data_IF_707343874692
#
_entry.id   IF_707343874692
#
_cell.length_a   1.000
_cell.length_b   1.000
_cell.length_c   1.000
_cell.angle_alpha   90.00
_cell.angle_beta   90.00
_cell.angle_gamma   90.00
#
_symmetry.space_group_name_H-M   'P 1'
#
loop_
_entity.id
_entity.type
_entity.pdbx_description
1 polymer ?
#
# COMPACT_ATOMS: atom_id res chain seq x y z
N UNK A 1 -31.05 25.72 -4.83
CA UNK A 1 -29.74 24.70 -5.04
C UNK A 1 -29.62 23.89 -3.90
N UNK A 2 -29.82 22.63 -4.13
CA UNK A 2 -29.95 21.48 -2.77
C UNK A 2 -28.86 21.44 -2.18
N UNK A 3 -28.40 20.81 -0.73
CA UNK A 3 -27.76 20.67 -0.38
C UNK A 3 -26.86 19.68 -1.11
N UNK A 4 -26.77 18.64 -1.25
CA UNK A 4 -26.46 17.29 -2.27
C UNK A 4 -25.70 17.99 -3.54
N UNK A 5 -26.21 19.39 -4.60
CA UNK A 5 -25.31 19.77 -5.58
C UNK A 5 -24.20 20.69 -5.09
N UNK A 6 -24.29 21.29 -3.35
CA UNK A 6 -22.94 21.65 -3.32
C UNK A 6 -22.10 20.30 -2.51
N UNK A 7 -22.42 19.47 -1.93
CA UNK A 7 -21.54 18.38 -1.62
C UNK A 7 -20.79 18.00 -3.39
N UNK A 8 -21.81 17.85 -4.33
CA UNK A 8 -20.75 17.53 -5.39
C UNK A 8 -19.73 18.66 -5.97
N UNK A 9 -20.40 20.10 -5.86
CA UNK A 9 -19.35 20.34 -5.93
C UNK A 9 -18.32 20.68 -5.40
N UNK A 10 -18.08 20.28 -4.09
CA UNK A 10 -17.15 20.55 -3.02
C UNK A 10 -16.26 19.25 -3.56
N UNK A 11 -17.08 18.21 -4.31
CA UNK A 11 -16.23 16.66 -4.35
C UNK A 11 -15.27 17.13 -5.48
N UNK A 12 -15.63 17.57 -6.08
CA UNK A 12 -15.00 18.28 -7.81
C UNK A 12 -14.10 19.41 -7.34
N UNK A 13 -13.99 19.63 -6.31
CA UNK A 13 -12.80 21.15 -5.99
C UNK A 13 -11.82 20.09 -5.61
N UNK A 14 -12.19 19.00 -4.96
CA UNK A 14 -11.38 18.20 -3.83
C UNK A 14 -9.91 17.01 -5.17
N UNK A 15 -10.47 17.19 -6.21
CA UNK A 15 -10.00 15.90 -7.20
C UNK A 15 -8.55 16.66 -8.05
N UNK A 16 -8.78 17.73 -7.80
CA UNK A 16 -6.96 18.20 -8.55
C UNK A 16 -6.05 18.06 -7.29
N UNK A 17 -5.09 17.28 -7.76
CA UNK A 17 -4.25 17.23 -7.14
C UNK A 17 -3.98 18.61 -6.58
N UNK A 18 -3.72 18.75 -5.58
CA UNK A 18 -2.37 19.97 -4.84
C UNK A 18 -1.07 19.19 -4.44
N UNK A 19 -0.22 19.58 -5.88
CA UNK A 19 1.08 19.29 -4.90
C UNK A 19 1.41 19.35 -3.61
N UNK A 20 0.97 20.36 -3.22
CA UNK A 20 1.12 20.94 -2.47
C UNK A 20 0.23 20.24 -0.58
N UNK A 21 -0.79 19.26 -1.29
CA UNK A 21 -1.81 18.88 -0.32
C UNK A 21 -0.75 17.05 0.11
N UNK A 22 -0.13 16.91 -0.15
CA UNK A 22 0.48 15.76 0.26
C UNK A 22 0.38 14.64 1.34
N UNK A 23 -1.24 14.44 0.17
CA UNK A 23 -2.50 13.71 0.79
C UNK A 23 -1.58 11.96 0.64
N UNK A 24 -1.85 11.58 1.98
CA UNK A 24 -1.17 10.00 1.87
C UNK A 24 -2.51 9.04 1.25
N UNK A 25 -3.34 9.69 0.62
CA UNK A 25 -4.94 8.58 0.22
C UNK A 25 -4.82 8.08 -1.13
N UNK A 26 -5.18 7.03 -1.35
CA UNK A 26 -5.86 6.70 -2.74
C UNK A 26 -6.41 6.80 -2.69
N UNK A 27 -6.80 8.22 -3.91
CA UNK A 27 -7.95 8.72 -4.53
C UNK A 27 -8.16 8.86 -5.85
N UNK A 28 -9.08 8.32 -6.53
CA UNK A 28 -9.08 8.08 -7.52
C UNK A 28 -9.26 9.35 -8.84
N UNK A 29 -8.71 9.56 -9.50
CA UNK A 29 -8.79 10.91 -10.38
C UNK A 29 -9.60 10.44 -11.39
N UNK A 30 -10.35 11.82 -11.79
CA UNK A 30 -10.98 12.10 -13.17
C UNK A 30 -10.39 12.01 -14.37
N UNK A 31 -9.38 12.84 -14.28
CA UNK A 31 -8.44 13.05 -15.35
C UNK A 31 -7.17 12.00 -16.06
N UNK A 32 -7.18 11.71 -17.18
CA UNK A 32 -6.18 10.48 -17.39
C UNK A 32 -5.39 11.19 -18.14
N UNK A 33 -3.80 10.80 -17.46
CA UNK A 33 -2.80 11.95 -18.02
C UNK A 33 -1.27 10.81 -18.29
N UNK A 34 -0.60 10.92 -19.16
CA UNK A 34 0.52 10.53 -19.26
C UNK A 34 1.49 11.03 -17.80
N UNK A 35 1.75 10.07 -16.61
CA UNK A 35 2.29 10.13 -15.91
C UNK A 35 3.41 8.99 -15.60
N UNK A 36 4.27 9.75 -14.51
CA UNK A 36 5.88 8.84 -14.00
C UNK A 36 5.42 8.15 -12.59
N UNK A 37 5.68 7.01 -12.66
CA UNK A 37 5.74 5.95 -11.60
C UNK A 37 6.74 5.80 -11.19
N UNK A 38 7.06 6.72 -9.81
CA UNK A 38 8.65 5.83 -8.75
C UNK A 38 7.91 4.74 -7.87
N UNK A 39 8.90 3.91 -7.77
CA UNK A 39 8.69 3.08 -6.44
C UNK A 39 10.37 3.07 -6.29
N UNK A 40 10.23 3.92 -4.57
CA UNK A 40 11.39 3.79 -3.70
C UNK A 40 11.93 2.82 -3.33
N UNK A 41 12.74 2.11 -3.58
CA UNK A 41 13.93 1.06 -2.79
C UNK A 41 14.88 1.73 -2.17
N UNK A 42 15.41 1.01 -1.33
CA UNK A 42 16.78 1.19 -0.41
C UNK A 42 18.01 1.71 -1.45
N UNK A 43 18.14 0.67 -2.20
CA UNK A 43 18.57 0.68 -3.30
C UNK A 43 18.66 1.83 -4.54
N UNK A 44 17.52 2.60 -4.67
CA UNK A 44 17.33 3.41 -6.01
C UNK A 44 15.91 3.93 -6.00
N UNK A 45 15.70 4.03 -7.19
CA UNK A 45 14.22 4.24 -7.37
C UNK A 45 14.21 3.40 -9.21
N UNK A 46 12.98 2.49 -8.83
CA UNK A 46 12.83 2.19 -10.04
C UNK A 46 11.54 2.97 -10.44
N UNK A 47 11.34 3.48 -11.91
CA UNK A 47 10.63 4.32 -12.32
C UNK A 47 9.22 3.58 -13.36
N UNK A 48 8.69 3.85 -13.74
CA UNK A 48 7.45 3.41 -15.09
C UNK A 48 6.93 4.79 -15.58
N UNK A 49 7.08 5.16 -17.10
CA UNK A 49 6.10 6.13 -17.70
C UNK A 49 5.05 5.52 -18.06
N UNK A 50 3.76 5.72 -17.86
CA UNK A 50 2.42 5.54 -18.37
C UNK A 50 1.95 7.03 -19.52
N UNK A 51 0.54 6.03 -20.44
CA UNK A 51 0.18 6.76 -21.45
C UNK A 51 -1.16 7.36 -20.52
N UNK A 52 -1.38 7.79 -21.14
CA UNK A 52 -3.17 8.14 -21.03
C UNK A 52 -4.06 7.28 -20.00
N UNK A 53 -3.92 5.91 -21.31
CA UNK A 53 -4.89 5.25 -21.46
C UNK A 53 -4.06 4.06 -20.04
N UNK A 54 -2.98 4.53 -19.43
CA UNK A 54 -2.47 3.91 -18.51
C UNK A 54 -1.61 2.54 -19.18
N UNK A 55 -1.25 2.26 -20.20
CA UNK A 55 -0.13 1.34 -21.43
C UNK A 55 1.16 2.20 -20.28
N UNK A 56 1.91 1.32 -20.23
CA UNK A 56 3.60 1.18 -20.22
C UNK A 56 4.14 1.75 -21.38
N UNK A 57 4.98 2.62 -20.95
CA UNK A 57 5.76 3.30 -22.19
C UNK A 57 7.16 3.00 -22.17
N UNK A 58 7.41 3.37 -21.22
CA UNK A 58 8.86 3.61 -20.84
C UNK A 58 9.07 2.88 -19.25
N UNK A 59 10.47 2.26 -18.79
CA UNK A 59 10.60 2.16 -17.29
C UNK A 59 12.15 1.49 -17.35
N UNK A 60 12.43 2.00 -15.97
CA UNK A 60 13.78 1.83 -15.78
C UNK A 60 14.34 1.69 -14.12
N UNK A 61 15.76 1.47 -13.74
CA UNK A 61 15.94 1.28 -12.77
C UNK A 61 17.01 2.95 -12.64
N UNK A 62 17.61 3.48 -11.69
CA UNK A 62 18.26 4.65 -11.22
C UNK A 62 18.98 3.96 -9.77
N UNK A 63 20.20 3.48 -9.49
CA UNK A 63 20.57 3.58 -8.37
C UNK A 63 21.10 4.63 -7.86
N UNK A 64 20.70 5.23 -6.60
CA UNK A 64 21.13 6.32 -5.64
C UNK A 64 19.68 6.59 -4.98
N UNK A 65 19.92 7.58 -3.93
CA UNK A 65 18.72 8.48 -3.44
C UNK A 65 17.64 9.42 -4.17
N UNK A 66 16.42 9.32 -4.15
CA UNK A 66 15.70 10.28 -4.86
C UNK A 66 16.34 11.19 -5.45
N UNK A 67 17.14 12.27 -4.40
CA UNK A 67 17.60 13.69 -4.59
C UNK A 67 18.35 13.46 -5.90
N UNK A 68 19.03 12.59 -6.18
CA UNK A 68 20.31 12.63 -7.23
C UNK A 68 19.55 12.18 -8.28
N UNK A 69 18.36 11.15 -8.42
CA UNK A 69 17.88 10.86 -9.88
C UNK A 69 16.85 11.74 -10.25
N UNK A 70 16.60 12.87 -9.20
CA UNK A 70 15.38 13.63 -9.99
C UNK A 70 16.36 14.68 -10.18
N UNK A 71 17.43 14.96 -9.68
CA UNK A 71 18.30 15.97 -10.19
C UNK A 71 18.85 15.64 -11.60
N UNK A 72 19.65 14.84 -11.83
CA UNK A 72 19.90 13.95 -12.95
C UNK A 72 18.76 14.21 -13.98
N UNK A 73 17.17 13.00 -13.88
CA UNK A 73 16.29 12.92 -14.87
C UNK A 73 15.41 13.82 -14.64
N UNK A 74 15.27 15.19 -14.34
CA UNK A 74 13.78 15.92 -14.69
C UNK A 74 13.49 16.24 -15.18
N UNK A 75 14.35 16.57 -16.77
CA UNK A 75 13.95 17.22 -17.88
C UNK A 75 13.32 15.91 -18.24
N UNK A 76 13.92 14.97 -18.58
CA UNK A 76 13.31 13.44 -19.29
C UNK A 76 12.43 13.43 -18.46
N UNK A 77 12.12 13.20 -17.41
CA UNK A 77 10.31 12.70 -16.61
C UNK A 77 9.22 13.77 -16.82
N UNK A 78 10.12 14.84 -16.86
CA UNK A 78 9.26 16.62 -17.45
C UNK A 78 8.53 15.87 -19.03
N UNK A 79 9.29 15.37 -19.56
CA UNK A 79 9.01 15.08 -20.79
C UNK A 79 8.11 14.25 -20.97
N UNK A 80 8.53 12.93 -20.55
CA UNK A 80 7.47 12.08 -20.24
C UNK A 80 6.28 12.15 -19.95
N UNK A 81 5.87 13.39 -19.45
CA UNK A 81 4.49 13.22 -18.65
C UNK A 81 3.93 14.37 -18.83
N UNK A 82 2.23 14.90 -18.78
CA UNK A 82 1.89 15.41 -18.69
C UNK A 82 2.05 17.15 -17.42
N UNK A 83 2.25 17.55 -18.15
CA UNK A 83 2.49 19.01 -17.10
C UNK A 83 3.82 18.50 -16.03
N UNK A 84 4.46 17.49 -15.82
CA UNK A 84 5.71 16.93 -14.97
C UNK A 84 4.59 16.23 -13.57
N UNK A 85 3.41 15.52 -14.42
CA UNK A 85 2.65 14.91 -12.99
C UNK A 85 3.61 13.62 -13.02
N UNK A 86 3.60 13.01 -11.18
CA UNK A 86 4.09 12.07 -11.00
C UNK A 86 3.15 11.83 -9.55
N UNK A 87 3.56 9.89 -9.44
CA UNK A 87 3.22 9.53 -7.95
C UNK A 87 4.51 8.72 -7.62
N UNK A 88 4.23 8.92 -6.62
CA UNK A 88 5.58 8.41 -5.34
C UNK A 88 5.20 6.55 -4.76
N UNK A 89 6.04 5.75 -5.13
CA UNK A 89 5.57 4.62 -3.78
C UNK A 89 6.73 5.05 -2.68
N UNK A 90 6.60 5.12 -1.46
CA UNK A 90 7.68 4.49 -0.35
C UNK A 90 7.39 3.77 0.23
N UNK A 91 8.22 3.08 0.72
CA UNK A 91 8.32 1.80 1.30
C UNK A 91 9.53 1.83 2.34
N UNK A 92 9.60 2.69 3.21
CA UNK A 92 10.45 3.28 4.63
C UNK A 92 9.86 4.05 5.57
N UNK A 93 10.25 3.89 6.51
CA UNK A 93 10.14 4.88 7.72
C UNK A 93 8.38 5.15 7.88
N UNK A 94 7.96 4.22 7.76
CA UNK A 94 6.23 3.83 8.47
C UNK A 94 6.14 2.59 9.20
N UNK A 95 5.25 2.95 9.90
CA UNK A 95 4.36 2.02 11.16
C UNK A 95 2.90 1.42 10.63
N UNK A 96 2.50 0.19 10.40
CA UNK A 96 1.55 -0.06 10.44
C UNK A 96 1.22 -0.78 11.38
N UNK A 97 0.48 -0.62 12.29
CA UNK A 97 -0.54 -1.07 13.45
C UNK A 97 -2.11 -1.32 13.39
N UNK A 98 -2.83 -2.55 13.92
CA UNK A 98 -3.65 -3.25 14.23
C UNK A 98 -4.47 -2.02 15.59
N UNK A 99 -5.93 -1.70 14.54
CA UNK A 99 -6.73 -0.51 15.57
C UNK A 99 -7.72 -1.45 15.67
N UNK A 100 -8.62 -0.96 17.12
CA UNK A 100 -9.88 -1.61 17.08
C UNK A 100 -10.64 -0.54 17.15
N UNK A 101 -12.00 -0.61 17.05
CA UNK A 101 -12.71 0.32 16.99
C UNK A 101 -12.89 1.82 16.22
N UNK A 102 -12.12 1.35 15.27
CA UNK A 102 -12.12 2.88 14.47
C UNK A 102 -12.92 2.46 12.95
N UNK A 103 -14.47 3.38 13.07
CA UNK A 103 -15.56 2.65 12.01
C UNK A 103 -15.33 3.90 11.06
N UNK A 104 -15.87 3.55 10.29
CA UNK A 104 -16.22 4.13 8.55
C UNK A 104 -14.56 4.86 8.02
N UNK A 105 -14.31 4.07 6.70
CA UNK A 105 -13.16 4.43 6.24
C UNK A 105 -13.04 5.54 5.53
N UNK A 106 -14.16 6.01 4.74
CA UNK A 106 -14.38 7.45 4.16
C UNK A 106 -14.29 8.19 4.97
N UNK A 107 -14.78 8.33 6.20
CA UNK A 107 -15.32 9.72 7.11
C UNK A 107 -13.58 9.73 7.91
N UNK A 108 -13.54 8.42 8.02
CA UNK A 108 -12.40 8.59 8.96
C UNK A 108 -10.86 8.68 8.38
N UNK A 109 -10.29 8.63 7.27
CA UNK A 109 -9.69 9.07 6.48
C UNK A 109 -9.52 10.53 6.11
N UNK A 110 -10.59 11.52 6.08
CA UNK A 110 -10.80 12.27 5.40
C UNK A 110 -10.50 13.32 7.29
N UNK A 111 -11.12 12.83 7.97
CA UNK A 111 -10.64 13.47 9.53
C UNK A 111 -9.19 12.95 9.86
N UNK A 112 -9.01 11.65 9.90
CA UNK A 112 -7.28 11.13 9.93
C UNK A 112 -6.23 12.77 9.48
N UNK A 113 -6.26 12.78 8.31
CA UNK A 113 -5.29 13.80 7.81
C UNK A 113 -5.70 15.18 8.30
N UNK A 114 -6.79 15.71 8.49
CA UNK A 114 -6.79 17.31 9.24
C UNK A 114 -6.85 16.76 10.94
N UNK A 115 -7.18 16.12 11.70
CA UNK A 115 -7.68 16.11 12.70
C UNK A 115 -7.51 14.62 13.37
N UNK A 116 -5.91 14.29 13.39
CA UNK A 116 -5.71 12.87 13.41
C UNK A 116 -6.29 12.75 15.43
N UNK A 117 -5.92 13.95 15.94
CA UNK A 117 -6.49 13.67 17.48
C UNK A 117 -7.95 13.19 17.80
N UNK A 118 -8.57 13.57 16.59
CA UNK A 118 -10.19 13.57 17.12
C UNK A 118 -10.29 11.48 16.90
N UNK A 119 -9.79 11.04 16.00
CA UNK A 119 -9.87 9.42 16.11
C UNK A 119 -9.52 8.80 17.09
N UNK A 120 -7.95 9.15 16.95
CA UNK A 120 -6.98 8.36 17.43
C UNK A 120 -6.74 8.95 19.31
N UNK A 121 -7.54 9.59 19.23
CA UNK A 121 -7.58 10.01 21.01
C UNK A 121 -5.95 10.57 21.08
N UNK A 122 -5.28 10.22 22.31
CA UNK A 122 -3.77 10.20 22.58
C UNK A 122 -2.95 9.64 22.33
N UNK A 123 -3.13 8.23 21.26
CA UNK A 123 -2.15 7.78 20.56
C UNK A 123 -1.91 8.68 18.67
N UNK A 124 -2.70 9.76 19.01
CA UNK A 124 -1.93 10.35 17.91
C UNK A 124 -0.97 11.58 18.04
N UNK A 125 0.61 10.70 17.49
CA UNK A 125 1.46 11.96 17.63
C UNK A 125 1.43 12.92 16.64
N UNK A 126 2.62 13.52 17.48
CA UNK A 126 2.77 15.13 16.42
C UNK A 126 3.55 14.87 15.49
N UNK A 127 3.52 15.51 14.70
CA UNK A 127 4.49 15.40 13.07
C UNK A 127 4.12 13.52 12.14
N UNK A 128 3.24 13.30 12.59
CA UNK A 128 2.63 11.60 11.52
C UNK A 128 1.87 12.58 11.01
N UNK A 129 1.66 11.44 9.62
CA UNK A 129 0.45 11.24 8.55
C UNK A 129 0.57 10.37 8.86
N UNK A 130 -0.89 9.89 9.03
CA UNK A 130 -2.28 8.62 8.61
C UNK A 130 -2.99 8.45 7.81
N UNK A 131 -2.72 7.06 7.23
CA UNK A 131 -3.83 6.23 6.54
C UNK A 131 -4.76 4.99 6.94
N UNK A 132 -5.60 4.95 6.49
CA UNK A 132 -6.39 3.58 7.39
C UNK A 132 -7.03 2.72 6.47
N UNK A 133 -6.65 1.57 6.22
CA UNK A 133 -7.70 0.59 5.25
C UNK A 133 -8.15 -0.52 6.79
N UNK A 134 -9.79 -0.25 6.12
CA UNK A 134 -10.81 -0.95 7.34
C UNK A 134 -11.29 -2.43 6.84
N UNK A 135 -11.43 -3.33 7.92
CA UNK A 135 -12.14 -4.18 7.87
C UNK A 135 -13.66 -4.07 7.82
N UNK A 136 -14.52 -4.25 6.71
CA UNK A 136 -15.67 -3.84 6.55
C UNK A 136 -16.50 -5.09 7.65
N UNK A 137 -16.36 -6.00 8.14
CA UNK A 137 -16.68 -7.46 8.65
C UNK A 137 -16.03 -7.48 9.85
N UNK A 138 -15.32 -6.57 10.21
CA UNK A 138 -14.66 -6.67 11.40
C UNK A 138 -14.28 -5.15 12.11
N UNK A 139 -14.73 -4.69 13.32
CA UNK A 139 -14.44 -3.11 13.69
C UNK A 139 -12.80 -3.19 13.94
N UNK A 140 -12.12 -3.60 12.89
CA UNK A 140 -10.79 -3.97 13.15
C UNK A 140 -9.62 -3.02 11.36
N UNK A 141 -9.10 -2.10 12.24
CA UNK A 141 -8.42 -1.41 10.82
C UNK A 141 -6.88 -1.40 10.97
N UNK A 142 -6.68 -1.41 10.14
CA UNK A 142 -4.84 -1.25 9.63
C UNK A 142 -4.78 0.79 9.50
N UNK A 143 -4.40 0.47 10.97
CA UNK A 143 -3.35 2.48 10.42
C UNK A 143 -1.96 2.35 10.56
N UNK A 144 -1.84 3.30 9.44
CA UNK A 144 -0.56 3.70 8.70
C UNK A 144 0.04 4.90 9.46
N UNK A 145 1.36 5.00 9.93
CA UNK A 145 1.68 6.38 10.19
C UNK A 145 3.21 6.37 9.76
N UNK A 146 2.95 7.42 9.20
CA UNK A 146 4.23 7.86 8.51
C UNK A 146 5.02 9.15 9.19
N UNK A 147 6.52 9.15 9.41
CA UNK A 147 7.15 11.13 9.63
C UNK A 147 6.27 11.93 8.33
N UNK A 148 5.59 12.90 9.38
CA UNK A 148 5.43 14.03 8.04
C UNK A 148 6.58 15.00 7.40
N UNK A 149 7.75 14.71 8.30
CA UNK A 149 9.26 15.55 7.74
C UNK A 149 10.22 14.44 6.99
N UNK A 150 9.33 13.26 6.51
CA UNK A 150 9.95 12.63 5.72
C UNK A 150 8.49 12.99 4.26
N UNK A 151 7.92 13.24 4.14
CA UNK A 151 6.88 13.33 3.57
C UNK A 151 7.53 14.46 3.01
N UNK A 152 7.41 16.00 3.80
CA UNK A 152 7.88 16.95 2.94
C UNK A 152 9.31 17.08 2.72
N UNK A 153 9.57 16.17 2.86
CA UNK A 153 11.55 15.94 1.98
C UNK A 153 10.63 15.77 0.87
N UNK A 154 10.18 14.30 0.99
CA UNK A 154 9.86 14.41 -0.57
C UNK A 154 8.94 15.05 -1.78
N UNK A 155 8.19 15.94 -0.78
CA UNK A 155 7.31 16.82 -1.91
C UNK A 155 8.36 18.08 -1.63
N UNK A 156 9.38 18.22 -1.40
CA UNK A 156 10.24 19.35 -1.50
C UNK A 156 11.13 18.65 -2.38
N UNK A 157 11.72 18.35 -2.67
CA UNK A 157 12.69 17.31 -3.74
C UNK A 157 11.66 17.73 -5.21
N UNK A 158 10.32 16.94 -5.51
CA UNK A 158 9.51 17.13 -6.65
C UNK A 158 9.53 18.98 -7.20
N UNK A 159 9.14 19.37 -5.75
CA UNK A 159 9.25 20.72 -6.42
C UNK A 159 10.65 21.31 -6.49
N UNK A 160 11.65 20.99 -5.95
CA UNK A 160 12.81 21.37 -6.70
C UNK A 160 13.28 21.50 -7.97
N UNK A 161 12.61 19.56 -8.45
CA UNK A 161 12.68 19.37 -10.05
C UNK A 161 12.01 19.94 -11.11
N UNK A 162 10.70 20.60 -10.29
CA UNK A 162 9.86 21.27 -11.04
C UNK A 162 8.29 20.07 -11.63
N UNK A 163 8.86 19.05 -10.89
CA UNK A 163 7.79 18.40 -11.48
C UNK A 163 6.58 17.96 -10.35
N UNK A 164 5.67 17.53 -10.89
CA UNK A 164 4.37 17.78 -10.05
C UNK A 164 4.07 16.23 -8.55
N UNK A 165 4.53 16.19 -7.82
CA UNK A 165 3.94 15.18 -7.23
C UNK A 165 2.16 15.50 -7.18
N UNK A 166 2.11 14.49 -7.47
CA UNK A 166 0.34 13.80 -7.22
C UNK A 166 -0.14 13.41 -6.01
N UNK A 167 0.66 12.22 -6.04
CA UNK A 167 0.09 11.22 -5.18
C UNK A 167 1.65 10.45 -4.03
N UNK A 168 1.64 10.08 -3.10
CA UNK A 168 2.71 9.24 -2.23
C UNK A 168 1.38 7.90 -1.75
N UNK A 169 2.26 6.87 -1.58
CA UNK A 169 1.19 5.82 -1.40
C UNK A 169 2.61 5.64 -0.74
N UNK A 170 2.45 4.64 0.45
CA UNK A 170 3.06 3.37 1.15
C UNK A 170 2.04 2.01 0.04
N UNK A 171 3.47 1.19 -0.52
CA UNK A 171 3.48 0.21 -1.30
C UNK A 171 2.87 -1.19 -0.73
N UNK A 172 3.66 -1.16 0.29
CA UNK A 172 2.53 -2.24 0.93
C UNK A 172 1.21 -2.21 1.93
N UNK A 173 0.73 -1.30 2.44
CA UNK A 173 -0.38 -0.79 2.71
C UNK A 173 -1.13 -0.47 1.41
N UNK A 174 -0.85 0.16 0.58
CA UNK A 174 -1.39 0.20 -0.67
C UNK A 174 -2.26 -1.52 -1.18
N UNK A 175 -1.27 -2.21 -1.08
CA UNK A 175 -1.23 -3.72 -1.38
C UNK A 175 -2.14 -4.16 -0.51
N UNK A 176 -2.01 -3.81 0.88
CA UNK A 176 -3.26 -4.49 2.18
C UNK A 176 -4.51 -4.30 1.67
N UNK A 177 -4.50 -3.00 1.27
CA UNK A 177 -6.12 -2.07 1.14
C UNK A 177 -6.80 -3.35 0.16
N UNK A 178 -5.89 -3.11 -1.29
CA UNK A 178 -6.15 -3.82 -2.38
C UNK A 178 -6.80 -5.57 -2.22
N UNK A 179 -5.88 -5.96 -1.19
CA UNK A 179 -5.90 -7.29 -0.97
C UNK A 179 -7.43 -7.69 -0.21
N UNK A 180 -7.78 -6.58 0.37
CA UNK A 180 -9.18 -6.96 1.46
C UNK A 180 -10.30 -7.48 0.76
N UNK A 181 -10.32 -7.49 -0.80
CA UNK A 181 -11.32 -8.31 -1.75
C UNK A 181 -10.76 -9.23 -1.91
N UNK A 182 -10.07 -9.76 -1.76
CA UNK A 182 -9.32 -11.22 -2.07
C UNK A 182 -9.51 -12.01 -0.53
N UNK A 183 -8.72 -11.66 0.47
CA UNK A 183 -9.23 -12.09 1.68
C UNK A 183 -10.62 -12.77 2.43
N UNK A 184 -11.73 -11.58 1.49
CA UNK A 184 -13.09 -12.05 1.76
C UNK A 184 -13.56 -13.24 1.10
N UNK A 185 -12.74 -12.89 -0.13
CA UNK A 185 -13.42 -14.00 -1.31
C UNK A 185 -12.80 -15.38 -0.58
N UNK A 186 -11.45 -15.52 -0.59
CA UNK A 186 -10.80 -16.60 0.23
C UNK A 186 -11.38 -17.07 1.39
N UNK A 187 -12.37 -16.03 1.85
CA UNK A 187 -13.46 -16.65 3.53
C UNK A 187 -14.31 -17.21 2.59
N UNK A 188 -14.76 -16.51 2.08
CA UNK A 188 -15.96 -17.57 1.31
C UNK A 188 -16.29 -18.53 1.03
N UNK A 189 -15.01 -18.90 -0.31
CA UNK A 189 -14.66 -20.13 -0.44
C UNK A 189 -14.77 -20.93 0.34
N UNK A 190 -14.05 -21.16 1.67
CA UNK A 190 -13.94 -21.92 2.62
C UNK A 190 -14.99 -22.26 3.22
N UNK A 191 -15.96 -20.81 3.57
CA UNK A 191 -17.57 -21.30 4.13
C UNK A 191 -18.36 -22.31 2.95
N UNK A 192 -18.10 -22.07 2.01
CA UNK A 192 -19.09 -22.95 0.92
C UNK A 192 -18.55 -24.63 0.60
N UNK A 193 -17.21 -24.81 1.02
CA UNK A 193 -16.27 -25.85 0.64
C UNK A 193 -16.40 -27.00 2.25
N UNK A 194 -16.81 -26.06 3.11
CA UNK A 194 -16.95 -27.03 4.52
C UNK A 194 -18.46 -25.89 5.59
N UNK A 195 -19.10 -27.03 5.41
CA UNK A 195 -20.43 -26.34 5.61
C UNK A 195 -21.34 -26.78 7.22
N UNK A 196 -19.82 -27.48 7.78
CA UNK A 196 -20.20 -27.93 9.33
C UNK A 196 -18.97 -27.17 10.11
N UNK A 197 -17.81 -26.77 9.50
CA UNK A 197 -16.62 -26.64 10.59
C UNK A 197 -16.46 -24.86 10.52
N UNK A 198 -15.77 -24.60 11.57
CA UNK A 198 -14.96 -23.37 11.81
C UNK A 198 -14.30 -22.71 10.82
N UNK A 199 -15.11 -21.06 10.11
CA UNK A 199 -13.93 -20.97 8.99
C UNK A 199 -12.61 -21.29 9.58
N UNK A 200 -11.13 -21.81 9.03
CA UNK A 200 -10.02 -21.43 8.75
C UNK A 200 -9.37 -20.07 9.32
N UNK A 201 -8.63 -20.09 9.83
CA UNK A 201 -7.45 -18.92 9.68
C UNK A 201 -6.77 -18.73 8.13
N UNK A 202 -6.68 -17.37 8.09
CA UNK A 202 -5.98 -16.91 6.69
C UNK A 202 -5.14 -15.95 6.78
N UNK A 203 -3.84 -16.28 7.18
CA UNK A 203 -2.65 -15.85 6.84
C UNK A 203 -2.43 -15.38 5.23
N UNK A 204 -2.11 -13.30 6.11
CA UNK A 204 -2.00 -12.43 4.50
C UNK A 204 -0.63 -12.20 4.40
N UNK A 205 0.67 -12.60 3.23
CA UNK A 205 1.65 -12.14 3.71
C UNK A 205 1.55 -11.33 2.59
N UNK A 206 1.85 -9.69 2.49
CA UNK A 206 1.98 -8.70 1.35
C UNK A 206 3.15 -7.95 1.41
N UNK A 207 3.83 -8.05 0.34
CA UNK A 207 5.73 -7.64 0.35
C UNK A 207 5.44 -6.75 -0.84
N UNK A 208 6.73 -5.50 -0.52
CA UNK A 208 6.62 -4.69 -1.72
C UNK A 208 8.27 -4.33 -1.17
N UNK A 209 9.31 -4.16 -2.35
CA UNK A 209 10.48 -4.20 -2.43
C UNK A 209 11.12 -4.40 -0.63
N UNK A 210 11.20 -5.62 -0.50
CA UNK A 210 11.74 -6.06 0.94
C UNK A 210 10.77 -5.87 2.23
N UNK A 211 9.90 -4.69 2.10
CA UNK A 211 9.18 -4.36 3.50
C UNK A 211 8.12 -5.19 2.92
N UNK A 212 7.85 -5.57 4.57
CA UNK A 212 6.13 -6.81 4.59
C UNK A 212 5.33 -6.44 5.63
N UNK A 213 4.04 -6.85 5.04
CA UNK A 213 2.89 -6.46 6.10
C UNK A 213 2.56 -8.26 6.26
N UNK A 214 2.27 -8.14 7.27
CA UNK A 214 1.80 -10.18 7.62
C UNK A 214 0.60 -9.41 8.55
N UNK A 215 -0.54 -10.23 8.14
CA UNK A 215 -1.77 -9.88 8.52
C UNK A 215 -2.79 -11.64 8.61
N UNK A 216 -3.27 -11.78 10.27
CA UNK A 216 -3.59 -13.30 10.33
C UNK A 216 -5.08 -12.72 10.86
N UNK A 217 -5.77 -13.51 10.47
CA UNK A 217 -6.92 -13.36 10.03
C UNK A 217 -7.97 -14.68 10.78
N UNK A 218 -9.05 -14.49 11.78
CA UNK A 218 -9.59 -15.50 12.21
C UNK A 218 -11.61 -15.34 12.64
N UNK A 219 -12.24 -16.26 11.54
CA UNK A 219 -13.68 -15.95 11.61
C UNK A 219 -13.74 -14.46 11.28
N UNK A 220 -12.95 -13.50 9.85
CA UNK A 220 -13.18 -12.40 9.83
C UNK A 220 -12.97 -11.16 9.82
N UNK A 221 -12.18 -11.35 11.53
CA UNK A 221 -11.78 -10.98 12.47
C UNK A 221 -10.07 -10.51 11.95
N UNK A 222 -9.81 -9.08 11.66
CA UNK A 222 -7.88 -9.33 11.67
C UNK A 222 -7.54 -9.81 13.61
N UNK A 223 -6.81 -10.35 13.76
CA UNK A 223 -6.26 -10.61 14.99
C UNK A 223 -5.61 -10.55 15.40
N UNK A 224 -4.28 -10.45 14.38
CA UNK A 224 -2.59 -9.86 14.21
C UNK A 224 -2.07 -9.55 13.10
N UNK A 225 -1.11 -7.96 13.45
CA UNK A 225 -0.56 -7.34 12.09
C UNK A 225 0.90 -7.45 12.82
N UNK A 226 1.78 -7.61 12.12
CA UNK A 226 3.05 -7.88 11.90
C UNK A 226 3.96 -6.49 10.39
N UNK A 227 4.20 -5.74 10.90
CA UNK A 227 4.71 -5.11 9.55
C UNK A 227 6.88 -4.36 10.17
N UNK A 228 7.28 -5.21 8.43
CA UNK A 228 8.76 -4.64 8.92
C UNK A 228 8.87 -3.75 7.05
N UNK A 229 9.96 -2.50 7.37
CA UNK A 229 10.43 -1.96 6.57
C UNK A 229 11.70 -2.68 6.12
N UNK A 230 11.96 -2.55 4.77
CA UNK A 230 13.32 -2.90 3.84
C UNK A 230 13.68 -4.20 4.98
N UNK A 231 13.03 -5.12 5.75
CA UNK A 231 13.34 -6.26 6.44
C UNK A 231 14.15 -7.12 5.58
N UNK A 232 14.52 -7.80 4.29
CA UNK A 232 14.63 -8.66 3.18
C UNK A 232 15.14 -8.12 1.85
N UNK A 233 16.18 -8.59 1.23
CA UNK A 233 16.41 -7.91 -0.09
C UNK A 233 16.32 -9.59 -1.69
N UNK A 234 16.63 -9.67 -2.29
CA UNK A 234 16.39 -10.64 -3.22
C UNK A 234 17.62 -11.54 -2.77
N UNK A 235 18.69 -10.99 -2.41
CA UNK A 235 20.07 -11.96 -2.38
C UNK A 235 19.60 -12.33 -0.90
N UNK A 236 19.04 -12.75 0.13
CA UNK A 236 18.67 -12.91 1.66
C UNK A 236 17.18 -12.25 2.39
N UNK A 237 16.47 -13.77 1.91
CA UNK A 237 15.40 -13.51 2.33
C UNK A 237 15.52 -14.44 3.79
N UNK A 238 16.42 -14.52 4.30
CA UNK A 238 16.10 -15.73 5.64
C UNK A 238 15.54 -14.59 6.87
N UNK A 239 15.77 -13.22 6.92
CA UNK A 239 14.85 -12.06 7.91
C UNK A 239 13.44 -12.57 8.08
N UNK A 240 12.87 -12.42 6.62
CA UNK A 240 11.59 -13.06 6.37
C UNK A 240 10.97 -14.33 7.18
N UNK A 241 12.04 -15.06 6.57
CA UNK A 241 11.57 -16.65 6.98
C UNK A 241 11.38 -16.60 8.91
N UNK A 242 12.51 -16.00 9.44
CA UNK A 242 12.20 -15.74 10.85
C UNK A 242 11.29 -15.05 11.47
N UNK A 243 10.28 -14.01 10.75
CA UNK A 243 9.20 -13.46 11.26
C UNK A 243 7.92 -14.38 10.83
N UNK A 244 7.93 -14.83 9.40
CA UNK A 244 6.85 -15.52 8.93
C UNK A 244 6.65 -17.16 9.63
N UNK A 245 8.12 -17.71 10.51
CA UNK A 245 8.15 -19.14 10.73
C UNK A 245 7.28 -19.18 12.47
N UNK A 246 6.63 -18.12 12.83
CA UNK A 246 5.91 -18.74 13.92
C UNK A 246 4.48 -18.81 13.72
N UNK A 247 4.31 -17.46 13.15
CA UNK A 247 2.78 -17.40 12.28
C UNK A 247 2.49 -18.55 11.62
N UNK A 248 3.45 -19.05 10.73
CA UNK A 248 3.34 -20.67 10.09
C UNK A 248 3.22 -21.62 10.81
N UNK A 249 3.84 -21.19 12.00
CA UNK A 249 3.59 -23.15 12.57
C UNK A 249 2.28 -22.88 13.38
N UNK A 250 1.78 -21.72 13.64
CA UNK A 250 0.34 -21.78 14.27
C UNK A 250 -0.82 -21.93 13.47
N UNK A 251 -0.24 -22.57 12.24
CA UNK A 251 -1.69 -22.73 11.32
C UNK A 251 -2.07 -24.59 11.56
N UNK A 252 -3.21 -23.82 11.15
CA UNK A 252 -3.97 -25.58 11.08
C UNK A 252 -3.89 -26.38 10.26
N UNK A 253 -4.67 -27.29 9.94
CA UNK A 253 -5.62 -28.20 8.94
C UNK A 253 -6.63 -27.27 8.63
N UNK A 254 -7.02 -27.11 6.83
CA UNK A 254 -7.81 -25.78 6.83
C UNK A 254 -7.52 -24.42 6.69
N UNK A 255 -6.60 -23.91 7.50
CA UNK A 255 -6.25 -22.56 7.28
C UNK A 255 -5.42 -22.76 5.81
N UNK A 256 -5.19 -21.22 5.23
CA UNK A 256 -4.94 -20.50 3.87
C UNK A 256 -3.97 -19.47 4.22
N UNK A 257 -3.38 -19.39 3.39
CA UNK A 257 -2.31 -18.07 2.89
C UNK A 257 -2.79 -17.44 1.59
N UNK A 258 -3.04 -16.64 2.31
CA UNK A 258 -3.02 -15.37 0.76
C UNK A 258 -2.06 -14.62 0.37
N UNK A 259 -1.16 -15.13 -0.43
CA UNK A 259 0.50 -14.17 -0.94
C UNK A 259 -0.36 -13.14 -2.10
N UNK A 260 0.13 -11.59 -1.80
CA UNK A 260 0.19 -10.77 -2.40
C UNK A 260 1.82 -10.17 -2.64
N UNK A 261 2.46 -10.42 -3.54
CA UNK A 261 3.94 -9.40 -3.49
C UNK A 261 3.74 -8.77 -4.74
N UNK A 262 4.75 -8.18 -4.65
CA UNK A 262 5.33 -7.51 -6.04
C UNK A 262 6.47 -7.98 -6.87
N UNK A 263 7.75 -7.80 -7.42
CA UNK A 263 8.48 -8.43 -7.91
C UNK A 263 9.50 -9.87 -7.05
N UNK A 264 9.55 -9.76 -5.94
CA UNK A 264 9.95 -10.63 -5.51
C UNK A 264 9.09 -11.58 -4.90
N UNK A 265 7.88 -11.87 -5.59
CA UNK A 265 6.44 -12.72 -5.31
C UNK A 265 7.22 -14.48 -5.61
N UNK A 266 7.80 -14.78 -6.22
CA UNK A 266 8.55 -16.53 -7.03
C UNK A 266 9.39 -16.33 -5.47
N UNK A 267 10.41 -15.48 -4.80
CA UNK A 267 10.88 -16.07 -3.49
C UNK A 267 10.41 -16.29 -2.57
N UNK A 268 9.39 -15.56 -2.45
CA UNK A 268 8.59 -15.43 -1.22
C UNK A 268 7.38 -16.68 -1.31
N UNK A 269 7.09 -17.01 -2.56
CA UNK A 269 6.33 -18.49 -2.69
C UNK A 269 7.26 -19.07 -2.28
N UNK A 270 7.91 -19.46 -2.85
CA UNK A 270 9.16 -20.68 -2.68
C UNK A 270 9.18 -20.54 -1.08
N UNK A 271 9.71 -19.79 -0.38
CA UNK A 271 9.48 -19.63 0.80
C UNK A 271 8.03 -20.29 1.94
N UNK A 272 7.28 -19.47 1.67
CA UNK A 272 6.01 -20.01 2.28
C UNK A 272 5.67 -21.72 1.72
N UNK A 273 5.97 -22.27 0.23
CA UNK A 273 5.80 -23.74 0.33
C UNK A 273 6.43 -24.91 1.19
N UNK A 274 8.15 -24.26 1.10
CA UNK A 274 8.80 -24.86 1.94
C UNK A 274 8.90 -24.78 3.45
N UNK A 275 7.72 -23.53 3.90
CA UNK A 275 7.57 -24.00 5.21
C UNK A 275 6.11 -24.80 5.77
N UNK A 276 5.17 -24.37 4.68
CA UNK A 276 3.92 -24.72 5.19
C UNK A 276 3.69 -25.51 3.69
N UNK A 277 4.08 -26.37 3.72
CA UNK A 277 3.96 -27.57 2.51
C UNK A 277 2.37 -28.12 2.33
N UNK A 278 1.62 -28.52 2.86
CA UNK A 278 0.58 -29.16 3.72
C UNK A 278 -0.73 -27.48 3.53
N UNK A 279 -0.91 -26.51 3.53
CA UNK A 279 -1.48 -25.11 3.00
C UNK A 279 -1.68 -24.59 2.23
N UNK A 280 -3.05 -24.80 1.37
CA UNK A 280 -3.30 -23.95 0.89
C UNK A 280 -2.84 -22.78 0.30
N UNK A 281 -1.91 -22.53 -0.65
CA UNK A 281 -1.56 -20.65 -0.96
C UNK A 281 -2.47 -20.18 -2.13
N UNK A 282 -3.13 -19.36 -1.45
CA UNK A 282 -3.78 -18.43 -2.86
C UNK A 282 -2.75 -17.10 -2.93
N UNK A 283 -2.49 -17.57 -4.41
CA UNK A 283 -0.83 -16.77 -4.58
C UNK A 283 -1.61 -15.36 -5.99
N UNK A 284 -2.00 -14.24 -5.41
CA UNK A 284 -2.69 -12.90 -6.35
C UNK A 284 -1.63 -12.45 -6.75
N UNK A 285 -0.14 -12.43 -6.14
CA UNK A 285 0.76 -11.98 -6.79
C UNK A 285 0.98 -11.13 -8.09
N UNK A 286 0.91 -10.19 -8.22
CA UNK A 286 1.30 -9.39 -9.73
C UNK A 286 2.51 -8.76 -9.95
N UNK A 287 3.49 -8.94 -10.57
CA UNK A 287 4.61 -8.00 -10.47
C UNK A 287 4.44 -5.78 -10.85
N UNK A 288 3.56 -6.10 -11.46
CA UNK A 288 2.89 -5.02 -11.45
C UNK A 288 1.45 -4.17 -10.50
N UNK A 289 1.58 -5.09 -9.51
CA UNK A 289 0.36 -4.53 -8.49
C UNK A 289 0.73 -3.53 -7.87
N UNK A 290 1.95 -2.84 -7.43
CA UNK A 290 2.08 -1.55 -7.08
C UNK A 290 2.07 -0.52 -8.29
N UNK A 291 2.26 -0.63 -9.27
CA UNK A 291 1.90 0.12 -10.87
C UNK A 291 0.78 0.24 -11.13
N UNK A 292 0.17 -0.94 -10.62
CA UNK A 292 -1.35 -0.70 -10.89
C UNK A 292 -2.10 0.16 -9.96
N UNK A 293 -1.38 -0.05 -8.65
CA UNK A 293 -2.33 0.89 -7.74
C UNK A 293 -1.66 2.62 -7.86
N UNK A 294 -0.69 2.66 -8.24
CA UNK A 294 -0.35 3.76 -8.58
C UNK A 294 -0.75 4.76 -9.45
N UNK A 295 -1.51 4.38 -10.52
CA UNK A 295 -1.70 4.78 -11.82
C UNK A 295 -3.43 4.98 -11.72
N UNK A 296 -3.81 3.87 -10.56
CA UNK A 296 -5.67 3.89 -10.80
C UNK A 296 -5.80 5.47 -10.24
N UNK A 297 -6.87 6.18 -11.21
CA UNK A 297 -6.88 7.33 -11.04
C UNK A 297 -8.40 7.36 -10.46
#
# INVERSE_FOLDING_TARGET
MKLSDVSKVLSFASFRPDPDDGSFSWKKRFTKRKSLLLNLSRDGVAWRAVSREGALTESGFIQGPLKDVLQEMSDEFSAMTDNGWCAVSVNQRYVITLEKNLTRKDLTNDVLRVTPRSVLGAKAERGKRYSLAHNPESNTSALLSVDEEYIKEIESLFKASGLKLGRICCGVFAMLDETLNQIQLATKEYKDENTKDSLGGILSVISCNGSVCILKSEKEKWTELRSRVALFTEDDIAPLEKILLPMVNDLREGDRIVLNACEEGSQVRKLLRGMAPSIKINDISRSAAIWNLMSKY
#
